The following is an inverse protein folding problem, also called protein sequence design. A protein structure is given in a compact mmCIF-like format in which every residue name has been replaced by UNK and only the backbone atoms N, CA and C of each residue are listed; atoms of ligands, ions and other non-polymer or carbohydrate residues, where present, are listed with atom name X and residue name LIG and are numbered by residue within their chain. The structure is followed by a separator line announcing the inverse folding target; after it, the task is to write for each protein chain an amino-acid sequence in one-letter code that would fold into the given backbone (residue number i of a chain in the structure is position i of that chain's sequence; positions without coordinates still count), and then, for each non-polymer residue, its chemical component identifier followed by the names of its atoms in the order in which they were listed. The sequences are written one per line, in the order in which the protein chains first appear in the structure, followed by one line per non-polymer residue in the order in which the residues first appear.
data_IF_731414805155
#
_entry.id   IF_731414805155
#
_cell.length_a   1.000
_cell.length_b   1.000
_cell.length_c   1.000
_cell.angle_alpha   90.00
_cell.angle_beta   90.00
_cell.angle_gamma   90.00
#
_symmetry.space_group_name_H-M   'P 1'
#
loop_
_entity.id
_entity.type
_entity.pdbx_description
1 polymer ?
#
# COMPACT_ATOMS: atom_id res chain seq x y z
N UNK A 1 -36.71 4.19 35.35
CA UNK A 1 -35.72 5.03 34.45
C UNK A 1 -34.17 4.95 34.01
N UNK A 2 -33.58 4.50 35.41
CA UNK A 2 -32.36 4.23 35.06
C UNK A 2 -31.44 3.31 34.19
N UNK A 3 -32.78 2.14 33.87
CA UNK A 3 -32.17 0.76 33.27
C UNK A 3 -32.08 1.15 32.08
N UNK A 4 -32.76 1.98 31.06
CA UNK A 4 -32.82 2.10 29.69
C UNK A 4 -32.04 3.08 29.28
N UNK A 5 -31.09 3.75 30.34
CA UNK A 5 -29.85 4.88 29.44
C UNK A 5 -28.62 3.90 29.35
N UNK A 6 -28.35 2.69 29.93
CA UNK A 6 -27.48 1.42 29.24
C UNK A 6 -27.21 0.78 28.41
N UNK A 7 -28.84 0.80 27.84
CA UNK A 7 -28.90 -0.01 26.31
C UNK A 7 -28.54 0.79 25.19
N UNK A 8 -28.00 2.13 25.38
CA UNK A 8 -27.98 3.34 24.21
C UNK A 8 -26.76 3.55 23.96
N UNK A 9 -25.61 2.98 24.84
CA UNK A 9 -24.17 3.49 24.70
C UNK A 9 -23.60 2.05 23.85
N UNK A 10 -24.21 0.59 23.38
CA UNK A 10 -23.78 -0.10 22.60
C UNK A 10 -23.52 0.14 21.27
N UNK A 11 -23.80 0.60 20.79
CA UNK A 11 -24.23 1.20 19.43
C UNK A 11 -23.55 2.33 18.38
N UNK A 12 -22.42 2.81 19.11
CA UNK A 12 -21.24 3.76 18.76
C UNK A 12 -19.69 3.02 19.06
N UNK A 13 -19.66 1.48 18.15
CA UNK A 13 -18.49 1.42 17.59
C UNK A 13 -18.20 1.96 15.83
N UNK A 14 -17.20 3.06 16.41
CA UNK A 14 -16.77 4.11 15.43
C UNK A 14 -16.65 2.80 14.26
N UNK A 15 -16.80 2.48 13.17
CA UNK A 15 -16.81 1.57 11.98
C UNK A 15 -15.10 2.33 11.34
N UNK A 16 -14.07 1.99 12.17
CA UNK A 16 -13.21 2.38 11.92
C UNK A 16 -13.38 1.78 10.13
N UNK A 17 -13.55 2.91 9.31
CA UNK A 17 -12.75 2.77 7.89
C UNK A 17 -11.48 2.80 7.59
N UNK A 18 -10.88 1.59 7.32
CA UNK A 18 -9.21 2.24 6.42
C UNK A 18 -9.34 2.75 5.74
N UNK A 19 -8.32 4.14 5.57
CA UNK A 19 -8.47 5.22 4.81
C UNK A 19 -7.04 4.39 4.38
N UNK A 20 -7.13 4.96 3.23
CA UNK A 20 -5.34 4.97 2.35
C UNK A 20 -4.36 5.25 3.01
N UNK A 21 -3.36 5.07 3.05
CA UNK A 21 -2.05 5.48 3.57
C UNK A 21 -1.24 6.09 2.46
N UNK A 22 -0.93 6.73 2.29
CA UNK A 22 0.19 7.73 1.31
C UNK A 22 1.43 7.13 1.90
N UNK A 23 2.04 6.51 0.86
CA UNK A 23 3.46 6.01 0.60
C UNK A 23 4.46 6.89 0.06
N UNK A 24 5.52 7.62 0.44
CA UNK A 24 6.60 7.73 -0.01
C UNK A 24 7.54 7.23 -0.72
N UNK A 25 6.96 7.31 -2.71
CA UNK A 25 7.22 6.21 -3.82
C UNK A 25 8.74 7.05 -3.74
N UNK A 26 9.38 8.52 -3.42
CA UNK A 26 10.60 8.58 -3.88
C UNK A 26 11.58 8.78 -3.33
N UNK A 27 11.55 8.07 -1.97
CA UNK A 27 12.80 7.46 -1.00
C UNK A 27 13.11 6.11 -1.43
N UNK A 28 14.24 5.68 -1.71
CA UNK A 28 14.79 4.58 -1.58
C UNK A 28 15.74 4.05 -0.51
N UNK A 29 16.01 3.06 -0.33
CA UNK A 29 17.14 2.10 0.39
C UNK A 29 17.94 1.47 -0.22
N UNK A 30 19.40 1.31 0.29
CA UNK A 30 20.42 0.08 0.30
C UNK A 30 21.14 -0.02 0.97
N UNK A 31 21.10 -1.27 1.25
CA UNK A 31 22.40 -1.90 2.24
C UNK A 31 23.30 -1.48 1.90
N UNK A 32 24.49 -0.94 2.84
CA UNK A 32 25.87 -0.44 2.20
C UNK A 32 26.40 -1.18 3.55
N UNK A 33 28.79 -1.18 3.25
CA UNK A 33 29.07 -1.56 4.08
C UNK A 33 29.87 -0.41 4.86
N UNK A 34 29.70 0.88 4.48
CA UNK A 34 30.26 1.60 5.40
C UNK A 34 29.71 3.28 4.69
N UNK A 35 29.69 3.97 5.52
CA UNK A 35 29.21 5.45 4.83
C UNK A 35 30.35 5.99 3.99
N UNK A 36 31.54 5.79 3.09
CA UNK A 36 32.56 5.93 2.09
C UNK A 36 31.60 6.14 1.09
N UNK A 37 32.27 7.16 0.19
CA UNK A 37 32.14 8.00 -1.47
C UNK A 37 31.91 6.51 -1.99
N UNK A 38 32.69 5.39 -2.26
CA UNK A 38 32.84 4.36 -3.06
C UNK A 38 31.47 3.65 -2.86
N UNK A 39 30.63 3.30 -1.17
CA UNK A 39 29.90 2.74 -0.98
C UNK A 39 28.57 3.53 -1.28
N UNK A 40 28.77 4.80 -1.03
CA UNK A 40 27.82 5.91 -1.46
C UNK A 40 27.10 5.53 -3.23
N UNK A 41 28.26 5.59 -3.84
CA UNK A 41 28.07 5.48 -5.94
C UNK A 41 27.49 4.32 -5.93
N UNK A 42 27.85 3.42 -4.83
CA UNK A 42 27.47 1.80 -5.18
C UNK A 42 25.77 1.49 -4.83
N UNK A 43 25.54 2.36 -3.31
CA UNK A 43 24.31 1.93 -2.85
C UNK A 43 23.25 3.30 -3.47
N UNK A 44 23.57 4.36 -4.43
CA UNK A 44 22.86 5.36 -5.00
C UNK A 44 21.52 4.35 -6.34
N UNK A 45 22.50 3.52 -7.25
CA UNK A 45 21.60 2.84 -8.11
C UNK A 45 20.66 1.72 -7.70
N UNK A 46 20.95 1.12 -6.21
CA UNK A 46 20.51 0.40 -5.62
C UNK A 46 18.72 0.84 -5.31
N UNK A 47 19.38 2.04 -4.69
CA UNK A 47 18.36 2.94 -3.73
C UNK A 47 17.33 3.54 -5.05
N UNK A 48 17.76 4.13 -5.80
CA UNK A 48 16.92 4.30 -6.77
C UNK A 48 15.73 2.96 -7.78
N UNK A 49 16.44 1.96 -8.02
CA UNK A 49 15.67 1.02 -8.18
C UNK A 49 14.80 0.33 -7.09
N UNK A 50 15.19 0.62 -5.79
CA UNK A 50 13.84 0.49 -4.74
C UNK A 50 12.85 1.63 -4.91
N UNK A 51 13.14 2.81 -5.59
CA UNK A 51 12.30 3.76 -5.69
C UNK A 51 11.68 3.27 -7.35
N UNK A 52 11.89 2.92 -7.91
CA UNK A 52 11.20 2.60 -9.51
C UNK A 52 10.02 1.04 -8.65
N UNK A 53 10.69 0.35 -8.05
CA UNK A 53 9.97 -1.06 -7.45
C UNK A 53 8.82 -0.53 -6.69
N UNK A 54 9.05 0.64 -6.22
CA UNK A 54 7.86 0.77 -5.15
C UNK A 54 6.74 1.94 -6.52
N UNK A 55 7.21 2.82 -7.06
CA UNK A 55 6.33 3.76 -7.80
C UNK A 55 5.85 2.68 -9.10
N UNK A 56 6.54 1.65 -9.58
CA UNK A 56 5.59 1.02 -10.91
C UNK A 56 5.30 -0.14 -10.37
N UNK A 57 5.18 -0.72 -9.03
CA UNK A 57 4.45 -1.95 -8.29
C UNK A 57 5.55 -3.26 -8.64
N UNK A 58 6.49 -3.02 -9.64
CA UNK A 58 7.10 -4.49 -10.58
C UNK A 58 8.20 -4.25 -9.39
N UNK A 59 8.15 -5.89 -9.26
CA UNK A 59 9.20 -6.67 -8.67
C UNK A 59 10.55 -6.85 -9.27
N UNK A 60 10.31 -7.22 -10.40
CA UNK A 60 11.50 -8.23 -11.26
C UNK A 60 11.39 -6.71 -12.78
N UNK A 61 12.67 -5.94 -13.51
CA UNK A 61 12.56 -5.61 -14.51
C UNK A 61 12.89 -6.12 -15.54
N UNK A 62 13.51 -7.40 -15.28
CA UNK A 62 13.73 -7.75 -16.86
C UNK A 62 13.09 -7.90 -18.15
N UNK A 63 11.78 -7.59 -18.31
CA UNK A 63 11.45 -6.57 -19.52
C UNK A 63 11.90 -5.37 -20.06
N UNK A 64 12.45 -4.89 -18.92
CA UNK A 64 13.03 -3.63 -18.99
C UNK A 64 14.48 -3.13 -19.29
N UNK A 65 15.33 -3.94 -20.50
CA UNK A 65 16.40 -3.45 -20.52
C UNK A 65 17.22 -2.29 -20.65
N UNK A 66 16.48 -0.92 -20.68
CA UNK A 66 17.44 0.29 -20.72
C UNK A 66 17.54 0.54 -19.03
N UNK A 67 16.57 -0.14 -17.99
CA UNK A 67 17.18 0.07 -16.68
C UNK A 67 18.54 0.25 -15.96
N UNK A 68 19.43 -0.48 -16.39
CA UNK A 68 20.54 -0.60 -16.30
C UNK A 68 21.33 0.90 -16.17
N UNK A 69 21.35 1.08 -17.69
CA UNK A 69 21.87 2.62 -18.04
C UNK A 69 21.06 3.51 -17.14
N UNK A 70 20.12 3.20 -16.87
CA UNK A 70 18.98 4.33 -16.30
C UNK A 70 19.13 4.56 -14.74
N UNK A 71 19.73 3.16 -14.23
CA UNK A 71 20.50 3.55 -12.69
C UNK A 71 21.82 4.25 -12.39
N UNK A 72 22.58 4.03 -13.51
CA UNK A 72 24.04 4.88 -13.63
C UNK A 72 23.81 6.39 -13.23
N UNK A 73 22.39 6.90 -13.54
CA UNK A 73 22.41 8.57 -13.39
C UNK A 73 21.60 8.72 -12.12
N UNK A 74 21.54 7.65 -11.37
CA UNK A 74 21.00 8.23 -10.12
C UNK A 74 21.35 9.09 -8.88
N UNK A 75 22.77 9.74 -9.33
CA UNK A 75 23.34 10.33 -8.64
C UNK A 75 22.50 11.97 -9.06
N UNK A 76 22.65 11.86 -10.18
CA UNK A 76 22.33 13.39 -10.82
C UNK A 76 20.59 13.35 -10.41
N UNK A 77 19.56 12.63 -10.14
CA UNK A 77 18.23 12.77 -9.59
C UNK A 77 18.17 13.25 -8.05
N UNK A 78 19.46 12.85 -7.18
CA UNK A 78 19.50 12.62 -5.67
C UNK A 78 19.00 14.58 -5.41
N UNK A 79 18.45 14.21 -4.36
CA UNK A 79 17.63 15.68 -3.55
C UNK A 79 18.38 15.69 -2.20
N UNK A 80 18.46 14.68 -1.59
CA UNK A 80 19.41 14.55 -0.19
C UNK A 80 19.10 13.35 0.11
N UNK A 81 20.53 13.09 0.84
CA UNK A 81 20.63 11.17 1.55
C UNK A 81 20.40 11.23 3.25
N UNK A 82 20.85 9.77 3.78
CA UNK A 82 20.95 9.76 5.01
C UNK A 82 21.82 8.56 5.45
N UNK A 83 22.26 8.31 6.28
CA UNK A 83 22.43 6.69 6.75
C UNK A 83 21.86 6.50 8.30
N UNK A 84 21.01 5.50 7.91
CA UNK A 84 20.39 4.60 9.18
C UNK A 84 20.99 2.91 9.58
N UNK A 85 21.22 2.74 11.15
CA UNK A 85 21.13 1.75 11.09
C UNK A 85 19.89 0.73 11.48
N UNK A 86 19.86 -0.14 10.84
CA UNK A 86 18.96 -1.15 11.13
C UNK A 86 19.51 -2.66 11.44
N UNK A 87 18.80 -2.92 12.94
CA UNK A 87 18.61 -4.04 13.75
C UNK A 87 17.66 -4.93 13.02
N UNK A 88 17.80 -6.19 12.92
CA UNK A 88 16.86 -7.31 12.28
C UNK A 88 17.10 -8.17 13.06
N UNK A 89 16.03 -8.67 13.84
CA UNK A 89 16.21 -10.07 14.15
C UNK A 89 16.32 -11.49 13.49
N UNK A 90 16.66 -12.33 13.89
CA UNK A 90 17.35 -13.66 13.69
C UNK A 90 16.60 -14.93 13.63
N UNK A 91 16.69 -15.99 13.26
CA UNK A 91 15.43 -17.31 14.10
C UNK A 91 16.40 -17.47 15.25
N UNK A 92 17.68 -17.55 15.32
CA UNK A 92 18.30 -18.09 16.04
C UNK A 92 18.46 -17.18 17.70
N UNK A 93 17.84 -15.99 17.92
CA UNK A 93 17.38 -15.13 18.41
C UNK A 93 18.99 -14.53 18.71
N UNK A 94 19.61 -14.19 17.94
CA UNK A 94 20.51 -12.65 17.44
C UNK A 94 20.35 -11.92 16.61
N UNK A 95 20.87 -10.89 16.78
CA UNK A 95 20.17 -9.81 15.61
C UNK A 95 21.78 -9.34 14.77
N UNK A 96 21.25 -9.17 13.07
CA UNK A 96 21.79 -8.42 12.62
C UNK A 96 22.00 -6.89 12.63
N UNK A 97 22.94 -6.27 12.52
CA UNK A 97 22.93 -4.71 12.55
C UNK A 97 23.53 -4.19 10.47
N UNK A 98 22.61 -3.75 10.45
CA UNK A 98 22.84 -3.57 8.60
C UNK A 98 22.93 -2.20 8.50
N UNK A 99 23.68 -1.43 8.05
CA UNK A 99 24.05 0.22 7.83
C UNK A 99 23.35 0.33 6.23
N UNK A 100 22.17 1.51 6.28
CA UNK A 100 21.60 1.64 4.97
C UNK A 100 21.52 2.91 4.48
N UNK A 101 21.50 2.91 3.38
CA UNK A 101 22.09 4.77 2.64
C UNK A 101 19.83 4.19 2.48
N UNK A 102 19.93 6.02 2.81
CA UNK A 102 18.27 6.39 2.21
C UNK A 102 18.36 7.32 1.41
N UNK A 103 17.83 7.46 0.43
CA UNK A 103 18.56 8.36 -0.54
C UNK A 103 16.77 8.83 -0.93
N UNK A 104 16.26 10.15 -1.27
CA UNK A 104 15.55 10.70 -1.48
C UNK A 104 15.68 11.24 -3.24
N UNK A 105 15.21 10.98 -3.75
CA UNK A 105 15.29 11.40 -5.42
C UNK A 105 13.81 12.56 -5.74
N UNK A 106 14.65 13.37 -6.66
CA UNK A 106 13.30 14.59 -7.49
C UNK A 106 12.18 13.62 -7.76
N UNK A 107 11.09 14.16 -7.73
CA UNK A 107 9.68 13.66 -8.12
C UNK A 107 9.35 13.37 -9.63
N UNK A 108 9.49 14.83 -10.03
CA UNK A 108 9.94 15.64 -11.61
C UNK A 108 10.67 14.51 -12.11
N UNK A 109 11.95 14.61 -11.56
CA UNK A 109 13.16 13.18 -12.64
C UNK A 109 12.66 11.57 -12.65
N UNK A 110 12.45 11.23 -11.51
CA UNK A 110 11.58 9.81 -11.48
C UNK A 110 10.56 10.11 -12.50
N UNK A 111 9.65 10.84 -12.54
CA UNK A 111 8.13 10.82 -13.15
C UNK A 111 8.51 10.58 -14.78
N UNK A 112 9.70 11.66 -14.73
CA UNK A 112 10.56 11.65 -16.29
C UNK A 112 11.22 10.25 -16.84
N UNK A 113 12.15 9.96 -15.67
CA UNK A 113 12.88 8.51 -16.10
C UNK A 113 11.41 7.18 -16.31
N UNK A 114 10.50 6.95 -15.19
CA UNK A 114 9.54 6.42 -15.28
C UNK A 114 8.44 6.18 -16.64
N UNK A 115 8.35 7.44 -16.94
CA UNK A 115 7.35 7.52 -18.12
C UNK A 115 8.48 7.17 -19.23
N UNK A 116 9.60 7.40 -19.42
CA UNK A 116 10.89 7.59 -20.79
C UNK A 116 11.21 5.47 -20.60
N UNK A 117 11.37 4.80 -19.03
CA UNK A 117 11.23 3.31 -19.41
C UNK A 117 9.75 2.75 -19.49
N UNK A 118 8.59 3.90 -20.08
CA UNK A 118 7.28 2.82 -19.98
C UNK A 118 6.99 2.36 -18.86
N UNK A 119 7.17 2.65 -17.58
CA UNK A 119 7.26 2.09 -16.13
C UNK A 119 4.91 2.08 -16.07
N UNK A 120 4.41 1.34 -15.13
CA UNK A 120 2.70 1.58 -14.75
C UNK A 120 3.56 2.49 -13.89
N UNK A 121 2.02 3.23 -13.05
CA UNK A 121 2.43 4.07 -12.25
C UNK A 121 1.43 3.19 -11.14
N UNK A 122 2.01 2.99 -9.68
CA UNK A 122 1.34 2.39 -8.80
C UNK A 122 1.05 3.72 -7.82
N UNK A 123 0.09 4.14 -7.28
CA UNK A 123 -0.25 5.31 -6.87
C UNK A 123 0.03 5.50 -5.45
N UNK A 124 0.64 6.49 -4.67
CA UNK A 124 1.01 6.76 -3.44
C UNK A 124 0.03 6.36 -2.25
N UNK A 125 -1.14 7.04 -2.53
CA UNK A 125 -2.48 6.43 -1.55
C UNK A 125 -2.50 5.28 -2.18
N UNK A 126 -2.52 4.05 -0.73
CA UNK A 126 -2.15 2.52 -0.66
C UNK A 126 -3.01 2.11 -0.04
N UNK A 127 -4.43 0.86 -0.30
CA UNK A 127 -4.89 0.47 0.74
C UNK A 127 -4.12 -0.50 1.63
N UNK A 128 -4.49 -0.55 2.66
CA UNK A 128 -3.32 -1.74 3.51
C UNK A 128 -4.02 -2.83 3.28
N UNK A 129 -3.05 -3.80 3.24
CA UNK A 129 -3.37 -5.56 3.57
C UNK A 129 -3.23 -5.69 5.48
N UNK A 130 -4.42 -6.47 5.80
CA UNK A 130 -4.51 -7.22 6.86
C UNK A 130 -3.62 -8.56 6.53
N UNK A 131 -2.49 -8.75 7.27
CA UNK A 131 -1.79 -9.70 7.10
C UNK A 131 -1.89 -11.06 8.29
N UNK A 132 -2.44 -11.91 8.01
CA UNK A 132 -2.46 -13.28 9.03
C UNK A 132 -1.40 -14.00 8.62
N UNK A 133 -0.88 -14.30 9.31
CA UNK A 133 0.24 -15.78 9.42
C UNK A 133 -0.42 -16.59 10.56
N UNK A 134 -0.69 -18.06 10.02
CA UNK A 134 -0.65 -19.18 10.75
C UNK A 134 0.18 -20.06 10.59
N UNK A 135 0.95 -20.91 11.57
CA UNK A 135 1.50 -21.90 11.75
C UNK A 135 1.15 -23.31 12.19
N UNK A 136 1.21 -24.37 11.24
CA UNK A 136 0.78 -25.45 11.98
C UNK A 136 2.10 -26.11 12.08
N UNK A 137 2.65 -26.42 13.04
CA UNK A 137 3.58 -27.33 13.70
C UNK A 137 3.84 -28.95 13.81
N UNK A 138 2.66 -28.79 13.04
CA UNK A 138 2.32 -30.65 13.43
C UNK A 138 1.68 -30.95 14.63
N UNK A 139 1.68 -30.48 15.56
CA UNK A 139 0.40 -30.78 16.78
C UNK A 139 -0.54 -29.12 16.97
N UNK A 140 -0.30 -28.00 16.91
CA UNK A 140 -1.58 -26.97 16.92
C UNK A 140 -0.97 -26.00 16.25
N UNK A 141 -2.08 -25.80 15.63
CA UNK A 141 -2.19 -24.31 14.65
C UNK A 141 -2.30 -22.85 15.26
N UNK A 142 -1.41 -21.93 15.36
CA UNK A 142 -1.08 -21.08 15.75
C UNK A 142 -1.18 -19.61 14.92
N UNK A 143 -1.86 -18.56 15.62
CA UNK A 143 -1.51 -17.24 14.69
C UNK A 143 -0.06 -16.77 15.03
N UNK A 144 0.48 -15.93 14.44
CA UNK A 144 1.80 -15.66 14.87
C UNK A 144 2.11 -15.55 16.48
N UNK A 145 3.26 -16.32 16.64
CA UNK A 145 3.57 -16.90 17.90
C UNK A 145 5.15 -16.18 18.42
N UNK A 146 5.23 -15.98 19.61
CA UNK A 146 6.62 -15.29 20.28
C UNK A 146 7.88 -15.94 19.12
N UNK A 147 7.38 -17.20 19.08
CA UNK A 147 8.76 -17.94 18.35
C UNK A 147 8.90 -17.40 16.77
N UNK A 148 7.94 -16.51 16.63
CA UNK A 148 8.27 -16.71 15.43
C UNK A 148 7.67 -15.12 14.81
N UNK A 149 7.65 -14.52 15.87
CA UNK A 149 7.83 -12.52 15.50
C UNK A 149 8.83 -12.31 14.74
N UNK A 150 9.98 -12.36 14.97
CA UNK A 150 11.36 -12.31 13.93
C UNK A 150 10.48 -11.84 12.18
N UNK A 151 9.85 -13.32 12.37
CA UNK A 151 9.62 -13.01 11.09
C UNK A 151 8.50 -11.81 10.23
N UNK A 152 7.59 -11.42 11.53
CA UNK A 152 6.66 -9.84 11.25
C UNK A 152 8.04 -8.90 10.92
N UNK A 153 9.35 -8.91 11.67
CA UNK A 153 9.85 -7.30 11.22
C UNK A 153 10.57 -7.63 9.98
N UNK A 154 10.56 -8.95 9.26
CA UNK A 154 10.84 -9.17 7.70
C UNK A 154 10.27 -9.21 6.75
N UNK A 155 8.56 -9.33 7.03
CA UNK A 155 7.59 -8.98 6.47
C UNK A 155 7.22 -7.86 6.18
N UNK A 156 7.73 -6.92 7.36
CA UNK A 156 7.15 -5.42 7.64
C UNK A 156 8.46 -5.07 7.12
N UNK A 157 9.68 -5.38 6.67
CA UNK A 157 10.92 -4.67 6.04
C UNK A 157 10.69 -4.89 4.80
N UNK A 158 10.09 -5.82 4.10
CA UNK A 158 9.53 -6.42 2.70
C UNK A 158 8.59 -5.52 2.05
N UNK A 159 7.53 -5.18 3.14
CA UNK A 159 5.96 -4.68 2.81
C UNK A 159 6.94 -2.71 2.50
N UNK A 160 7.44 -2.41 3.50
CA UNK A 160 8.15 -1.33 3.43
C UNK A 160 8.94 -0.79 2.26
N UNK A 161 9.86 -1.47 1.63
CA UNK A 161 10.55 -1.65 0.42
C UNK A 161 9.59 -1.63 -0.40
N UNK A 162 8.52 -2.29 -1.02
CA UNK A 162 7.92 -2.49 -1.75
C UNK A 162 6.72 -1.39 -1.54
N UNK A 163 6.73 -0.68 -0.36
CA UNK A 163 5.79 0.41 -0.07
C UNK A 163 4.22 0.10 0.20
N UNK A 164 3.96 -1.41 0.31
CA UNK A 164 2.50 -1.93 0.55
C UNK A 164 2.37 -1.74 1.59
N UNK A 165 1.43 -0.72 2.27
CA UNK A 165 1.46 -0.85 3.76
C UNK A 165 0.39 -1.69 4.68
N UNK A 166 0.90 -2.73 5.41
CA UNK A 166 0.49 -3.46 6.39
C UNK A 166 -0.46 -3.24 7.50
N UNK A 167 -1.34 -3.59 7.72
CA UNK A 167 -2.18 -3.89 9.26
C UNK A 167 -1.80 -5.53 9.82
N UNK A 168 -1.29 -5.59 11.16
CA UNK A 168 -1.24 -6.55 11.96
C UNK A 168 -2.86 -6.95 12.93
N UNK A 169 -2.96 -8.02 12.46
CA UNK A 169 -4.52 -8.32 13.63
C UNK A 169 -4.24 -8.18 14.85
N UNK A 170 -4.87 -7.69 15.82
CA UNK A 170 -4.40 -7.13 17.15
C UNK A 170 -5.52 -8.78 18.22
N UNK A 171 -4.92 -9.27 19.02
CA UNK A 171 -5.58 -10.20 20.12
C UNK A 171 -5.96 -9.19 21.25
N UNK A 172 -7.01 -9.96 22.01
CA UNK A 172 -7.37 -9.39 22.88
C UNK A 172 -6.47 -10.00 24.00
N UNK A 173 -6.75 -9.44 25.31
CA UNK A 173 -5.97 -9.02 26.47
C UNK A 173 -5.49 -11.11 26.79
N UNK A 174 -6.25 -11.86 26.75
CA UNK A 174 -6.31 -13.67 26.68
C UNK A 174 -4.89 -13.79 26.05
N UNK A 175 -4.90 -13.39 24.69
CA UNK A 175 -4.28 -13.54 23.63
C UNK A 175 -4.86 -14.15 22.50
N UNK A 176 -6.45 -13.99 22.55
CA UNK A 176 -7.16 -14.37 21.91
C UNK A 176 -7.53 -13.43 20.51
N UNK A 177 -7.51 -14.03 19.35
CA UNK A 177 -7.95 -13.06 17.97
C UNK A 177 -9.13 -13.06 17.69
N UNK A 178 -10.25 -12.29 17.21
CA UNK A 178 -11.43 -12.40 17.04
C UNK A 178 -12.08 -13.05 15.98
N UNK A 179 -11.20 -14.32 15.93
CA UNK A 179 -11.64 -14.89 14.56
C UNK A 179 -11.67 -15.89 14.76
N UNK A 180 -11.83 -17.19 13.67
CA UNK A 180 -12.13 -18.72 13.99
C UNK A 180 -10.95 -19.34 13.02
N UNK A 181 -9.95 -19.65 13.80
CA UNK A 181 -9.13 -20.48 13.09
C UNK A 181 -9.54 -21.40 11.96
N UNK A 182 -10.37 -22.28 11.82
CA UNK A 182 -10.93 -22.51 10.79
C UNK A 182 -11.23 -21.70 9.53
N UNK A 183 -11.94 -20.05 9.45
CA UNK A 183 -11.33 -19.43 8.24
C UNK A 183 -10.29 -19.25 7.75
N UNK A 184 -9.24 -18.85 8.93
CA UNK A 184 -7.92 -18.30 8.55
C UNK A 184 -6.97 -19.56 7.84
N UNK A 185 -7.22 -20.85 8.47
CA UNK A 185 -6.71 -22.01 8.02
C UNK A 185 -7.24 -22.31 6.67
N UNK A 186 -8.32 -22.44 6.47
CA UNK A 186 -9.01 -22.43 5.25
C UNK A 186 -8.80 -21.42 4.10
N UNK A 187 -8.58 -20.47 4.40
CA UNK A 187 -8.16 -19.28 3.36
C UNK A 187 -9.26 -18.27 3.00
N UNK A 188 -10.09 -18.26 3.97
CA UNK A 188 -11.24 -17.97 3.40
C UNK A 188 -11.17 -15.95 3.45
N UNK A 189 -10.49 -14.91 2.61
CA UNK A 189 -10.47 -13.72 2.64
C UNK A 189 -11.55 -13.00 2.96
N UNK A 190 -12.88 -13.25 1.90
CA UNK A 190 -14.12 -13.01 1.45
C UNK A 190 -15.22 -12.31 2.96
N UNK A 191 -14.51 -13.66 4.12
CA UNK A 191 -15.21 -13.47 5.53
C UNK A 191 -14.50 -12.34 6.25
N UNK A 192 -13.60 -12.54 6.35
CA UNK A 192 -12.75 -11.57 6.60
C UNK A 192 -12.23 -9.92 6.58
N UNK A 193 -12.71 -10.02 4.90
CA UNK A 193 -12.12 -8.41 4.18
C UNK A 193 -14.12 -8.06 4.29
N UNK A 194 -14.77 -8.36 4.94
CA UNK A 194 -16.56 -8.43 5.27
C UNK A 194 -16.12 -7.55 6.62
N UNK A 195 -15.30 -7.85 7.30
CA UNK A 195 -15.21 -7.25 8.65
C UNK A 195 -14.73 -5.93 8.93
N UNK A 196 -13.44 -5.87 7.84
CA UNK A 196 -12.43 -4.59 8.36
C UNK A 196 -12.65 -3.71 6.87
N UNK A 197 -13.35 -3.94 5.93
CA UNK A 197 -13.18 -3.23 4.34
C UNK A 197 -11.51 -3.02 4.01
N UNK A 198 -10.78 -4.28 4.31
CA UNK A 198 -9.78 -3.99 3.91
C UNK A 198 -9.17 -5.29 3.14
N UNK A 199 -8.23 -4.75 2.28
CA UNK A 199 -7.84 -6.27 1.71
C UNK A 199 -7.34 -7.35 2.60
N UNK A 200 -7.13 -8.74 2.78
CA UNK A 200 -6.60 -9.23 3.19
C UNK A 200 -5.53 -10.47 2.76
N UNK A 201 -4.68 -10.37 3.28
CA UNK A 201 -3.99 -11.61 3.35
C UNK A 201 -3.55 -12.62 4.20
N UNK A 202 -3.86 -14.01 3.79
CA UNK A 202 -3.43 -15.29 4.98
C UNK A 202 -2.44 -16.22 4.39
N UNK A 203 -1.15 -15.97 5.38
CA UNK A 203 -0.07 -17.19 5.21
C UNK A 203 -0.11 -18.33 5.76
N UNK A 204 -0.88 -19.33 5.30
CA UNK A 204 -0.68 -20.55 6.06
C UNK A 204 0.34 -21.18 5.93
N UNK A 205 0.95 -21.64 7.04
CA UNK A 205 2.67 -22.41 6.81
C UNK A 205 2.22 -23.66 7.26
N UNK A 206 2.93 -24.66 6.97
CA UNK A 206 2.71 -26.12 7.41
C UNK A 206 4.13 -26.60 7.23
N UNK A 207 4.57 -27.73 8.47
CA UNK A 207 5.45 -28.28 7.80
C UNK A 207 5.50 -29.69 6.97
N UNK A 208 6.16 -29.95 6.08
CA UNK A 208 5.60 -31.32 5.45
C UNK A 208 6.95 -31.94 5.36
N UNK A 209 7.62 -32.98 6.16
CA UNK A 209 9.56 -33.66 5.67
C UNK A 209 9.85 -32.35 6.46
N UNK A 210 11.16 -32.02 5.68
CA UNK A 210 11.76 -31.01 5.35
C UNK A 210 11.76 -29.89 5.44
N UNK A 211 10.98 -29.87 4.16
CA UNK A 211 10.43 -28.62 4.03
C UNK A 211 9.04 -27.46 4.35
N UNK A 212 8.42 -26.59 4.27
CA UNK A 212 7.12 -25.79 4.60
C UNK A 212 6.34 -26.02 3.73
N UNK A 213 5.58 -26.19 3.67
CA UNK A 213 4.24 -25.51 2.38
C UNK A 213 3.76 -24.47 2.97
N UNK A 214 4.10 -23.16 2.07
CA UNK A 214 3.06 -22.24 2.55
C UNK A 214 2.38 -22.00 1.23
N UNK A 215 0.50 -21.82 2.22
CA UNK A 215 -0.14 -21.57 1.12
C UNK A 215 -0.48 -19.61 1.45
N UNK A 216 -0.63 -19.12 0.17
CA UNK A 216 -1.03 -17.94 0.68
C UNK A 216 -2.24 -17.71 0.22
N UNK A 217 -3.18 -16.55 0.27
CA UNK A 217 -4.67 -16.45 0.04
C UNK A 217 -4.85 -15.29 0.18
N UNK A 218 -4.74 -14.27 -0.88
CA UNK A 218 -5.08 -12.70 -1.19
C UNK A 218 -6.67 -12.83 -1.62
N UNK A 219 -7.45 -11.88 -1.13
CA UNK A 219 -8.64 -10.99 -1.24
C UNK A 219 -8.06 -9.51 -1.33
N UNK A 220 -8.41 -8.78 -2.40
CA UNK A 220 -8.21 -7.55 -2.06
C UNK A 220 -9.11 -6.88 -3.95
N UNK A 221 -9.52 -6.03 -3.38
CA UNK A 221 -10.66 -5.49 -4.84
C UNK A 221 -11.43 -6.25 -4.87
N UNK A 222 -12.39 -6.89 -4.34
CA UNK A 222 -13.34 -7.90 -4.59
C UNK A 222 -12.66 -9.44 -5.15
N UNK A 223 -11.64 -9.29 -5.36
CA UNK A 223 -11.00 -10.50 -6.28
C UNK A 223 -10.19 -11.52 -5.25
N UNK A 224 -9.66 -12.41 -5.42
CA UNK A 224 -9.70 -13.35 -4.87
C UNK A 224 -8.15 -14.37 -5.56
N UNK A 225 -6.76 -14.66 -4.71
CA UNK A 225 -5.84 -14.97 -5.70
C UNK A 225 -5.28 -16.39 -4.29
N UNK A 226 -5.02 -17.62 -5.06
CA UNK A 226 -4.35 -18.46 -3.89
C UNK A 226 -2.97 -19.07 -4.76
N UNK A 227 -2.05 -19.48 -3.71
CA UNK A 227 -0.68 -19.76 -3.99
C UNK A 227 0.16 -20.67 -3.21
N UNK A 228 0.73 -21.75 -3.60
CA UNK A 228 1.16 -22.44 -2.36
C UNK A 228 3.24 -22.26 -3.25
N UNK A 229 3.43 -22.51 -2.19
CA UNK A 229 5.32 -22.07 -2.06
C UNK A 229 5.68 -23.36 -1.31
N UNK A 230 6.39 -23.80 -1.59
CA UNK A 230 7.37 -24.75 -1.56
C UNK A 230 8.77 -24.19 -1.02
N UNK A 231 9.40 -24.31 -0.08
CA UNK A 231 10.26 -23.86 0.72
C UNK A 231 11.28 -24.14 1.93
N UNK A 232 12.30 -24.84 1.96
CA UNK A 232 12.86 -25.22 3.18
C UNK A 232 13.17 -24.27 4.71
N UNK A 233 13.13 -22.96 4.17
CA UNK A 233 13.21 -21.99 5.23
C UNK A 233 11.48 -21.59 5.35
N UNK A 234 11.17 -21.07 6.92
CA UNK A 234 9.62 -20.32 7.20
C UNK A 234 9.51 -19.23 6.97
N UNK A 235 10.12 -18.26 6.96
CA UNK A 235 10.70 -16.89 6.48
C UNK A 235 10.98 -16.77 4.94
N UNK A 236 11.62 -17.33 4.74
CA UNK A 236 11.87 -17.43 2.85
C UNK A 236 10.57 -17.63 2.37
N UNK A 237 9.86 -18.77 2.64
CA UNK A 237 8.22 -18.85 1.85
C UNK A 237 7.18 -18.06 2.54
N UNK A 238 7.20 -17.55 3.63
CA UNK A 238 6.21 -16.29 3.93
C UNK A 238 6.78 -15.32 3.35
N UNK A 239 8.18 -14.81 3.00
CA UNK A 239 7.93 -13.76 1.83
C UNK A 239 7.71 -13.67 0.70
N UNK A 240 8.10 -15.02 0.43
CA UNK A 240 7.57 -15.23 -0.99
C UNK A 240 6.32 -14.97 -1.53
N UNK A 241 5.24 -16.01 -0.41
CA UNK A 241 3.90 -15.58 -0.26
C UNK A 241 3.46 -14.30 -0.34
N UNK A 242 4.03 -13.27 0.57
CA UNK A 242 3.81 -12.05 0.37
C UNK A 242 4.69 -10.76 -0.71
N UNK A 243 5.35 -11.36 -1.19
CA UNK A 243 5.93 -11.11 -2.52
C UNK A 243 4.81 -11.31 -3.56
N UNK A 244 4.11 -12.45 -3.99
CA UNK A 244 3.54 -12.96 -5.32
C UNK A 244 2.05 -11.37 -4.59
N UNK A 245 1.55 -11.66 -2.76
CA UNK A 245 0.60 -11.08 -3.13
C UNK A 245 0.45 -9.40 -3.16
N UNK A 246 1.69 -8.91 -3.13
CA UNK A 246 2.19 -7.41 -3.57
C UNK A 246 2.34 -7.23 -5.22
N UNK A 247 2.83 -7.95 -5.23
CA UNK A 247 2.84 -8.12 -7.52
C UNK A 247 1.30 -8.27 -7.54
N UNK A 248 0.70 -9.12 -7.36
CA UNK A 248 -0.87 -8.62 -7.68
C UNK A 248 -1.41 -7.85 -7.25
N UNK A 249 -1.61 -7.32 -6.14
CA UNK A 249 -2.18 -6.15 -5.64
C UNK A 249 -1.47 -4.72 -6.31
N UNK A 250 -0.38 -5.05 -6.90
CA UNK A 250 0.41 -3.93 -7.50
C UNK A 250 -0.15 -3.72 -8.90
N UNK A 251 -0.40 -4.88 -9.69
CA UNK A 251 -0.59 -5.76 -11.00
C UNK A 251 -2.22 -5.23 -11.08
N UNK A 252 -3.22 -5.18 -10.17
CA UNK A 252 -4.45 -5.20 -10.16
C UNK A 252 -4.69 -3.58 -9.71
N UNK A 253 -4.01 -2.63 -9.38
CA UNK A 253 -3.79 -1.73 -8.61
C UNK A 253 -3.24 -0.15 -9.35
N UNK A 254 -2.10 -0.72 -10.58
CA UNK A 254 -1.29 0.00 -10.80
C UNK A 254 -1.95 0.50 -12.18
N UNK A 255 -1.76 1.85 -13.19
CA UNK A 255 -2.32 2.74 -13.95
C UNK A 255 -1.30 2.30 -14.94
N UNK A 256 -1.50 1.54 -16.01
CA UNK A 256 -0.65 0.83 -17.39
C UNK A 256 -0.07 2.34 -17.88
N UNK A 257 1.58 1.95 -18.24
CA UNK A 257 2.12 3.25 -18.89
C UNK A 257 1.22 3.86 -19.88
N UNK A 258 0.38 3.22 -21.10
CA UNK A 258 -0.36 3.75 -22.22
C UNK A 258 -1.67 4.65 -21.82
N UNK A 259 -1.73 4.75 -20.37
CA UNK A 259 -2.52 5.72 -20.06
C UNK A 259 -2.55 6.45 -18.63
N UNK A 260 -0.79 6.93 -18.59
CA UNK A 260 -0.07 7.91 -18.62
C UNK A 260 0.18 9.29 -19.42
N UNK A 261 -0.55 10.32 -19.14
CA UNK A 261 -0.44 11.22 -20.00
C UNK A 261 -1.42 12.63 -19.45
N UNK A 262 -0.76 13.65 -19.73
CA UNK A 262 -1.64 14.86 -19.39
C UNK A 262 -2.77 15.19 -20.24
N UNK A 263 -4.29 15.09 -19.26
CA UNK A 263 -5.72 15.23 -19.81
C UNK A 263 -5.73 16.45 -18.85
N UNK A 264 -7.44 17.42 -19.38
CA UNK A 264 -8.06 17.77 -18.77
C UNK A 264 -9.02 17.46 -18.27
N UNK A 265 -10.08 17.54 -16.88
CA UNK A 265 -11.37 17.09 -16.90
C UNK A 265 -11.72 18.37 -16.36
N UNK A 266 -13.44 18.47 -16.25
CA UNK A 266 -14.08 19.69 -15.47
C UNK A 266 -15.08 18.62 -14.96
N UNK A 267 -15.21 18.91 -13.63
CA UNK A 267 -16.58 18.65 -13.03
C UNK A 267 -16.46 19.33 -12.22
N UNK A 268 -18.37 19.29 -11.79
CA UNK A 268 -18.82 20.41 -11.02
C UNK A 268 -19.28 19.59 -9.37
N UNK A 269 -18.93 20.35 -8.78
CA UNK A 269 -18.92 20.00 -7.17
C UNK A 269 -20.14 20.95 -6.15
N UNK A 270 -21.84 20.36 -6.30
CA UNK A 270 -22.53 21.13 -5.53
C UNK A 270 -22.69 20.55 -3.92
N UNK A 271 -23.48 21.24 -3.20
CA UNK A 271 -23.52 20.92 -1.55
C UNK A 271 -22.45 21.53 -0.66
N UNK A 272 -21.26 22.48 -1.63
CA UNK A 272 -20.86 22.83 -0.86
C UNK A 272 -21.29 24.08 0.07
N UNK A 273 -21.55 24.54 1.29
CA UNK A 273 -22.20 25.43 2.29
C UNK A 273 -21.72 26.52 2.98
N UNK A 274 -19.85 26.09 2.90
CA UNK A 274 -18.85 27.06 3.78
C UNK A 274 -18.02 26.78 2.89
N UNK A 275 -16.88 28.33 3.86
CA UNK A 275 -16.01 27.86 3.10
C UNK A 275 -14.63 26.73 3.59
N UNK A 276 -15.46 26.57 4.76
CA UNK A 276 -14.66 25.61 5.23
C UNK A 276 -15.13 24.04 3.94
N UNK A 277 -16.04 23.59 3.70
CA UNK A 277 -16.76 22.55 2.68
C UNK A 277 -16.22 22.69 1.47
N UNK A 278 -15.44 24.22 1.17
CA UNK A 278 -14.96 24.07 -0.25
C UNK A 278 -13.07 24.11 -0.03
N UNK A 279 -12.96 24.58 0.94
CA UNK A 279 -11.17 24.02 1.49
C UNK A 279 -11.22 22.28 1.90
N UNK A 280 -11.99 21.53 2.08
CA UNK A 280 -12.15 20.14 2.49
C UNK A 280 -12.19 19.45 1.32
N UNK A 281 -13.26 20.34 0.32
CA UNK A 281 -12.99 19.64 -1.01
C UNK A 281 -12.04 19.91 -2.09
N UNK A 282 -11.09 21.30 -1.92
CA UNK A 282 -10.14 21.23 -2.81
C UNK A 282 -9.07 20.73 -2.46
N UNK A 283 -8.69 20.55 -0.85
CA UNK A 283 -7.90 19.51 -0.53
C UNK A 283 -7.69 17.64 -0.55
N UNK A 284 -9.48 17.51 -0.49
CA UNK A 284 -9.60 16.06 -1.27
C UNK A 284 -9.16 15.78 -2.68
N UNK A 285 -9.72 16.53 -3.21
CA UNK A 285 -9.65 16.63 -5.02
C UNK A 285 -7.50 16.92 -5.12
N UNK A 286 -7.18 17.68 -4.67
CA UNK A 286 -6.04 17.89 -4.52
C UNK A 286 -4.91 16.31 -3.77
N UNK A 287 -5.54 15.91 -3.48
CA UNK A 287 -4.97 14.64 -2.21
C UNK A 287 -5.09 13.72 -3.71
N UNK A 288 -6.03 13.78 -4.92
CA UNK A 288 -6.04 12.44 -5.14
C UNK A 288 -4.66 12.03 -6.02
N UNK A 289 -4.12 10.89 -6.35
CA UNK A 289 -2.66 10.94 -6.94
C UNK A 289 -2.25 10.92 -8.17
N UNK A 290 -3.45 11.01 -9.26
CA UNK A 290 -3.82 11.50 -10.49
C UNK A 290 -3.88 12.88 -10.81
N UNK A 291 -3.91 14.08 -9.73
CA UNK A 291 -4.54 15.29 -9.83
C UNK A 291 -3.28 16.09 -10.02
N UNK A 292 -2.79 16.63 -10.64
CA UNK A 292 -1.47 17.40 -10.73
C UNK A 292 -1.98 19.07 -10.35
N UNK A 293 -2.72 19.25 -10.60
CA UNK A 293 -3.72 20.60 -10.47
C UNK A 293 -4.77 20.78 -10.51
N UNK A 294 -5.53 21.72 -9.61
CA UNK A 294 -6.91 21.62 -9.55
C UNK A 294 -6.91 23.62 -9.96
N UNK A 295 -7.76 23.96 -10.45
CA UNK A 295 -8.35 25.66 -10.48
C UNK A 295 -9.56 25.62 -10.53
N UNK A 296 -10.56 26.43 -9.82
CA UNK A 296 -11.68 27.27 -10.05
C UNK A 296 -11.67 27.39 -11.37
N UNK A 297 -12.54 27.63 -12.10
CA UNK A 297 -13.10 28.06 -13.48
C UNK A 297 -14.33 28.99 -13.20
N UNK A 298 -15.64 28.50 -12.61
CA UNK A 298 -16.43 29.29 -11.75
C UNK A 298 -16.99 28.85 -10.49
N UNK A 299 -17.64 30.42 -9.68
CA UNK A 299 -18.14 29.84 -8.51
C UNK A 299 -19.49 30.20 -8.67
N UNK A 300 -20.48 29.59 -7.89
CA UNK A 300 -21.70 30.09 -7.97
C UNK A 300 -22.23 29.67 -6.79
N UNK A 301 -23.60 29.96 -5.95
CA UNK A 301 -24.42 29.69 -4.63
C UNK A 301 -24.47 28.53 -4.63
N UNK A 302 -24.96 27.33 -5.05
CA UNK A 302 -25.26 26.22 -5.24
C UNK A 302 -24.11 25.36 -6.31
N UNK A 303 -23.32 25.83 -6.51
CA UNK A 303 -22.25 24.90 -7.60
C UNK A 303 -20.66 25.67 -7.61
N UNK A 304 -19.80 24.75 -7.13
CA UNK A 304 -18.24 25.27 -8.20
C UNK A 304 -18.17 24.43 -9.33
N UNK A 305 -17.25 24.90 -10.10
CA UNK A 305 -16.82 23.91 -11.37
C UNK A 305 -15.40 23.69 -11.18
N UNK A 306 -14.93 23.06 -11.33
CA UNK A 306 -13.31 22.70 -11.00
C UNK A 306 -12.98 22.71 -12.13
N UNK A 307 -11.67 22.65 -12.73
CA UNK A 307 -10.93 22.21 -13.68
C UNK A 307 -9.73 21.62 -13.06
N UNK A 308 -9.52 20.08 -13.65
CA UNK A 308 -8.58 19.47 -13.20
C UNK A 308 -6.93 18.55 -14.35
N UNK A 309 -5.90 19.43 -13.74
CA UNK A 309 -5.21 18.73 -14.75
C UNK A 309 -4.64 17.64 -13.97
N UNK A 310 -4.64 16.12 -15.13
CA UNK A 310 -4.12 15.07 -14.51
C UNK A 310 -2.95 14.55 -15.36
N UNK A 311 -2.61 13.53 -14.53
CA UNK A 311 -1.45 12.77 -15.21
C UNK A 311 -1.95 11.50 -15.89
N UNK A 312 -2.86 10.86 -15.54
CA UNK A 312 -3.81 9.41 -16.14
C UNK A 312 -4.65 9.78 -16.79
N UNK A 313 -5.50 9.11 -17.46
CA UNK A 313 -6.95 8.98 -17.99
C UNK A 313 -7.66 9.26 -17.00
N UNK A 314 -8.97 10.01 -17.60
CA UNK A 314 -9.92 10.55 -16.04
C UNK A 314 -11.07 9.20 -16.07
N UNK A 315 -10.66 8.56 -16.70
CA UNK A 315 -11.85 6.87 -15.69
C UNK A 315 -11.03 6.81 -14.27
N UNK A 316 -9.70 7.06 -14.21
CA UNK A 316 -8.70 7.06 -12.38
C UNK A 316 -9.52 7.86 -11.69
N UNK A 317 -10.16 8.88 -12.18
CA UNK A 317 -10.91 9.51 -10.97
C UNK A 317 -12.21 9.33 -10.48
N UNK A 318 -12.97 8.65 -11.66
CA UNK A 318 -14.15 8.23 -11.03
C UNK A 318 -13.94 6.90 -10.10
N UNK A 319 -13.13 6.40 -10.84
CA UNK A 319 -12.95 4.92 -10.08
C UNK A 319 -12.51 5.18 -8.53
N UNK A 320 -11.35 6.48 -8.35
CA UNK A 320 -10.85 7.35 -6.95
C UNK A 320 -12.14 7.58 -6.44
N UNK A 321 -13.33 8.04 -6.66
CA UNK A 321 -14.79 8.66 -6.11
C UNK A 321 -15.67 7.33 -5.91
N UNK A 322 -15.54 6.51 -6.31
CA UNK A 322 -16.01 5.30 -5.92
C UNK A 322 -15.78 4.46 -4.87
N UNK A 323 -16.45 4.68 -3.49
CA UNK A 323 -16.31 4.05 -2.45
C UNK A 323 -16.03 5.09 -1.27
N UNK A 324 -15.56 6.50 -2.12
CA UNK A 324 -15.88 7.48 -0.75
C UNK A 324 -16.80 8.49 -0.71
N UNK A 325 -16.95 8.64 0.63
CA UNK A 325 -17.77 9.58 1.09
C UNK A 325 -17.51 10.86 0.59
N UNK A 326 -16.75 11.53 0.48
CA UNK A 326 -16.46 13.03 0.26
C UNK A 326 -16.97 13.28 -1.13
N UNK A 327 -17.15 12.71 -2.01
CA UNK A 327 -17.73 13.03 -3.22
C UNK A 327 -18.58 11.99 -3.65
N UNK A 328 -19.72 12.08 -3.85
CA UNK A 328 -20.77 10.90 -4.47
C UNK A 328 -21.11 11.79 -5.88
N UNK A 329 -21.69 10.77 -6.66
CA UNK A 329 -22.08 10.70 -7.60
C UNK A 329 -23.26 11.45 -8.06
N UNK A 330 -23.61 12.62 -8.31
CA UNK A 330 -24.74 13.69 -8.47
C UNK A 330 -25.59 13.23 -9.95
N UNK A 331 -26.51 13.91 -10.36
CA UNK A 331 -27.35 14.03 -11.56
C UNK A 331 -27.21 13.58 -12.79
N UNK A 332 -25.64 13.81 -12.85
CA UNK A 332 -24.50 13.82 -14.33
C UNK A 332 -23.52 13.45 -14.27
N UNK A 333 -23.04 12.76 -15.10
CA UNK A 333 -21.44 12.01 -15.07
C UNK A 333 -20.28 12.85 -14.57
N UNK A 334 -20.22 14.25 -14.72
CA UNK A 334 -19.27 14.52 -13.75
C UNK A 334 -20.20 16.02 -12.79
N UNK A 335 -20.86 15.71 -12.44
CA UNK A 335 -21.24 16.53 -11.53
C UNK A 335 -21.39 15.49 -9.94
N UNK A 336 -20.93 16.13 -8.99
CA UNK A 336 -20.60 15.37 -7.77
C UNK A 336 -21.24 16.24 -6.38
N UNK A 337 -21.88 15.50 -5.28
CA UNK A 337 -22.33 15.99 -3.84
C UNK A 337 -20.92 15.70 -3.23
N UNK A 338 -21.04 17.02 -2.64
CA UNK A 338 -20.31 16.89 -1.65
C UNK A 338 -20.95 16.50 -0.50
N UNK A 339 -20.73 14.95 0.29
CA UNK A 339 -21.02 14.25 1.48
C UNK A 339 -20.14 14.86 2.52
N UNK A 340 -20.64 15.46 3.61
CA UNK A 340 -19.69 15.86 4.77
C UNK A 340 -19.43 13.80 5.11
N UNK A 341 -18.02 13.80 5.13
CA UNK A 341 -17.21 12.69 5.58
C UNK A 341 -17.66 12.64 7.15
N UNK A 342 -18.30 11.39 7.83
CA UNK A 342 -18.60 10.80 9.26
C UNK A 342 -17.49 11.24 9.85
N UNK A 343 -17.46 12.58 10.45
CA UNK A 343 -16.06 12.58 11.61
C UNK A 343 -16.22 11.51 12.72
#
# INVERSE_FOLDING_TARGET
MIRLLLLLSLLLSPLCAAHAVEVDVYTGEAAVADQGAREKARGLPLALKDVLQKYSGISQFDDYPQLEAALETASSMLVTFYYRNVERALADGSSLNELRLVAKFSPARIDELARSLALPLWQSDRNPLEVWVVVDNGRQRQVMTVEIAYVQESIDAMAHRRGQPLIWPEADEEGIYPVDMQLLWGGYTEDLASLNGVGVLILAARREGLEWSVRANLGYGGENWAWRIQNRDLEAGLLEGLQEAIDQVASSSAIGASDLGTWRHELTVTGLRSALDYQQCLAYLQGIGIVDHVAVVSASPSAIHFRLELNALPRYLVDAFEGDSVLQQGDSENTFLFGKGSR
#
